data_IF_783110519255
#
_entry.id   IF_783110519255
#
_cell.length_a   1.000
_cell.length_b   1.000
_cell.length_c   1.000
_cell.angle_alpha   90.00
_cell.angle_beta   90.00
_cell.angle_gamma   90.00
#
_symmetry.space_group_name_H-M   'P 1'
#
loop_
_entity.id
_entity.type
_entity.pdbx_description
1 polymer ?
#
# COMPACT_ATOMS: atom_id res chain seq x y z
N UNK A 1 -10.75 -9.82 26.02
CA UNK A 1 -11.76 -8.49 25.46
C UNK A 1 -10.99 -7.49 25.14
N UNK A 2 -11.02 -6.79 23.87
CA UNK A 2 -10.17 -5.59 23.84
C UNK A 2 -10.86 -4.12 23.48
N UNK A 3 -10.11 -3.44 24.28
CA UNK A 3 -11.17 -2.14 24.60
C UNK A 3 -11.29 -1.40 22.95
N UNK A 4 -12.95 -0.38 23.08
CA UNK A 4 -13.53 -0.26 21.64
C UNK A 4 -12.41 1.14 21.00
N UNK A 5 -11.25 1.43 21.74
CA UNK A 5 -10.19 2.31 21.12
C UNK A 5 -9.33 1.88 20.88
N UNK A 6 -8.80 0.55 20.80
CA UNK A 6 -7.46 -0.06 20.45
C UNK A 6 -7.53 -1.03 19.04
N UNK A 7 -8.35 -0.93 18.03
CA UNK A 7 -9.19 -1.45 16.76
C UNK A 7 -7.54 -0.83 16.27
N UNK A 8 -6.80 -1.47 15.39
CA UNK A 8 -5.61 -1.05 14.65
C UNK A 8 -6.39 -0.30 13.07
N UNK A 9 -6.10 0.66 12.68
CA UNK A 9 -6.68 1.15 11.44
C UNK A 9 -6.19 -0.01 10.18
N UNK A 10 -7.74 -0.16 9.98
CA UNK A 10 -7.64 -1.33 9.12
C UNK A 10 -7.98 -0.33 7.14
N UNK A 11 -6.77 -0.62 6.58
CA UNK A 11 -6.98 -0.15 5.09
C UNK A 11 -7.08 -1.83 4.47
N UNK A 12 -7.86 -1.06 3.27
CA UNK A 12 -7.49 -2.73 2.00
C UNK A 12 -7.57 -1.34 0.55
N UNK A 13 -6.07 -1.54 -0.08
CA UNK A 13 -6.27 -0.93 -1.54
C UNK A 13 -6.49 -2.01 -2.14
N UNK A 14 -7.38 -1.63 -3.25
CA UNK A 14 -7.86 -2.79 -4.34
C UNK A 14 -7.14 -2.10 -5.72
N UNK A 15 -6.47 -3.13 -5.82
CA UNK A 15 -5.74 -3.16 -7.25
C UNK A 15 -3.89 -3.26 -6.76
N UNK A 16 -3.40 -3.66 -7.54
CA UNK A 16 -1.46 -3.76 -7.43
C UNK A 16 -1.19 -3.09 -8.29
N UNK A 17 0.15 -3.25 -9.25
CA UNK A 17 0.91 -2.71 -10.02
C UNK A 17 1.77 -0.92 -8.92
N UNK A 18 2.27 -0.59 -9.11
CA UNK A 18 3.18 0.72 -9.21
C UNK A 18 2.32 1.05 -7.94
N UNK A 19 1.08 1.63 -8.62
CA UNK A 19 0.47 2.43 -7.49
C UNK A 19 -0.87 1.79 -6.63
N UNK A 20 -1.15 0.43 -6.36
CA UNK A 20 -1.15 -0.02 -5.16
C UNK A 20 0.05 -0.43 -4.22
N UNK A 21 0.92 -0.81 -4.45
CA UNK A 21 2.31 -0.55 -3.65
C UNK A 21 2.77 0.54 -3.16
N UNK A 22 2.63 1.66 -3.88
CA UNK A 22 2.97 2.61 -3.48
C UNK A 22 2.16 3.13 -2.34
N UNK A 23 0.94 3.13 -3.18
CA UNK A 23 -0.26 3.34 -1.97
C UNK A 23 0.04 2.76 -0.72
N UNK A 24 0.03 1.75 -0.54
CA UNK A 24 0.12 0.81 0.74
C UNK A 24 1.70 0.85 1.45
N UNK A 25 2.49 1.39 0.43
CA UNK A 25 3.67 1.40 1.28
C UNK A 25 3.70 3.10 2.02
N UNK A 26 3.46 4.21 1.19
CA UNK A 26 3.38 4.95 1.44
C UNK A 26 1.83 5.34 3.32
N UNK A 27 0.80 4.64 3.23
CA UNK A 27 -0.13 4.56 3.80
C UNK A 27 0.39 3.80 5.77
N UNK A 28 1.18 3.10 5.36
CA UNK A 28 2.19 1.75 6.16
C UNK A 28 2.84 2.76 7.14
N UNK A 29 3.51 3.87 5.93
CA UNK A 29 4.52 4.53 6.98
C UNK A 29 3.94 5.61 7.70
N UNK A 30 2.84 6.28 7.01
CA UNK A 30 2.06 7.57 7.74
C UNK A 30 1.14 7.25 8.92
N UNK A 31 0.77 6.18 9.07
CA UNK A 31 0.38 5.74 9.82
C UNK A 31 0.41 4.93 10.91
N UNK A 32 1.96 4.10 11.02
CA UNK A 32 2.87 3.46 11.58
C UNK A 32 2.39 3.61 13.49
N UNK A 33 2.09 4.96 13.74
CA UNK A 33 1.92 5.16 15.35
C UNK A 33 0.85 4.70 15.67
N UNK A 34 -0.19 3.89 14.68
CA UNK A 34 -2.08 3.37 14.61
C UNK A 34 -1.63 1.65 14.37
N UNK A 35 -0.63 0.98 14.39
CA UNK A 35 -0.21 0.09 14.01
C UNK A 35 -0.98 -0.28 12.62
N UNK A 36 -1.51 0.08 11.84
CA UNK A 36 -2.67 0.01 10.59
C UNK A 36 -2.70 -1.49 10.07
N UNK A 37 -3.56 -2.06 9.96
CA UNK A 37 -3.86 -4.11 9.35
C UNK A 37 -3.77 -2.89 7.36
N UNK A 38 -2.86 -2.95 6.95
CA UNK A 38 -3.21 -2.86 5.48
C UNK A 38 -3.49 -3.79 4.35
N UNK A 39 -4.05 -4.20 3.46
CA UNK A 39 -3.86 -5.58 2.77
C UNK A 39 -4.20 -5.05 1.59
N UNK A 40 -3.63 -5.19 0.29
CA UNK A 40 -3.54 -4.76 -0.81
C UNK A 40 -4.63 -6.34 -1.66
N UNK A 41 -5.54 -6.21 -2.24
CA UNK A 41 -6.16 -7.09 -3.23
C UNK A 41 -5.83 -6.68 -4.35
N UNK A 42 -5.18 -7.70 -4.88
CA UNK A 42 -4.43 -7.56 -6.67
C UNK A 42 -5.28 -8.91 -7.35
N UNK A 43 -5.69 -8.40 -8.60
CA UNK A 43 -6.13 -9.51 -9.38
C UNK A 43 -5.08 -10.52 -9.51
N UNK A 44 -5.35 -11.90 -10.09
CA UNK A 44 -4.69 -12.77 -10.56
C UNK A 44 -3.97 -12.39 -12.32
N UNK A 45 -2.77 -11.95 -12.11
CA UNK A 45 -1.80 -10.99 -13.12
C UNK A 45 -1.78 -11.92 -14.61
N UNK A 46 -2.32 -11.70 -15.34
CA UNK A 46 -1.28 -12.39 -16.69
C UNK A 46 -0.30 -11.04 -16.98
N UNK A 47 0.85 -11.57 -16.85
CA UNK A 47 2.04 -10.93 -17.01
C UNK A 47 1.83 -9.71 -18.04
N UNK A 48 2.11 -8.36 -18.30
CA UNK A 48 2.52 -7.22 -19.09
C UNK A 48 3.81 -7.79 -19.39
N UNK A 49 4.56 -7.32 -20.83
CA UNK A 49 6.19 -6.74 -20.84
C UNK A 49 5.57 -5.64 -20.65
N UNK A 50 7.13 -5.09 -19.86
CA UNK A 50 7.27 -4.18 -19.14
C UNK A 50 8.40 -3.30 -20.15
N UNK A 51 7.81 -2.01 -20.30
CA UNK A 51 8.16 -0.75 -21.83
C UNK A 51 8.89 0.01 -21.23
N UNK A 52 9.33 0.15 -19.97
CA UNK A 52 9.71 1.13 -18.78
C UNK A 52 9.19 2.02 -18.63
N UNK A 53 9.61 2.59 -17.00
CA UNK A 53 8.76 3.61 -16.54
C UNK A 53 10.16 4.95 -16.13
N UNK A 54 9.75 6.10 -16.32
CA UNK A 54 10.91 7.32 -15.53
C UNK A 54 10.21 7.80 -14.67
N UNK A 55 11.31 8.65 -13.58
CA UNK A 55 10.40 8.76 -12.31
C UNK A 55 11.70 9.79 -12.07
N UNK A 56 11.38 10.73 -11.34
CA UNK A 56 12.63 12.16 -10.76
C UNK A 56 12.77 11.77 -9.52
N UNK A 57 14.04 12.81 -9.38
CA UNK A 57 14.57 12.21 -8.42
C UNK A 57 13.70 12.65 -7.08
N UNK A 58 13.33 13.23 -6.67
CA UNK A 58 12.00 12.97 -5.75
C UNK A 58 11.69 12.11 -5.24
N UNK A 59 12.04 10.84 -6.09
CA UNK A 59 11.40 9.85 -5.89
C UNK A 59 12.02 8.86 -4.87
N UNK A 60 13.16 9.21 -4.36
CA UNK A 60 14.34 8.41 -3.71
C UNK A 60 14.51 9.27 -2.02
N UNK A 61 13.42 10.39 -2.29
CA UNK A 61 13.25 10.95 -0.57
C UNK A 61 12.81 10.72 0.23
#
# INVERSE_FOLDING_TARGET
MSEPGDRPLRIVVLGGGTAGWMAAALMARRWADRRPSIQVLESPDIGIIGVGEGSTPQLKA
#
